data_IF_580951176101
#
_entry.id   IF_580951176101
#
_cell.length_a   1.000
_cell.length_b   1.000
_cell.length_c   1.000
_cell.angle_alpha   90.00
_cell.angle_beta   90.00
_cell.angle_gamma   90.00
#
_symmetry.space_group_name_H-M   'P 1'
#
loop_
_entity.id
_entity.type
_entity.pdbx_description
1 polymer ?
#
# COMPACT_ATOMS: atom_id res chain seq x y z
N UNK A 1 23.85 -18.81 49.12
CA UNK A 1 23.54 -18.92 47.97
C UNK A 1 21.95 -19.18 47.54
N UNK A 2 21.00 -18.99 49.01
CA UNK A 2 19.30 -19.57 48.76
C UNK A 2 18.85 -17.82 48.40
N UNK A 3 19.65 -16.78 48.52
CA UNK A 3 19.52 -15.41 48.75
C UNK A 3 19.16 -15.00 47.06
N UNK A 4 20.07 -15.43 46.29
CA UNK A 4 20.09 -15.22 44.77
C UNK A 4 18.97 -15.44 43.83
N UNK A 5 18.98 -16.45 44.37
CA UNK A 5 17.47 -17.26 43.57
C UNK A 5 16.42 -16.74 43.67
N UNK A 6 16.35 -15.95 44.62
CA UNK A 6 14.79 -15.23 44.67
C UNK A 6 14.91 -14.02 44.10
N UNK A 7 15.69 -13.43 43.85
CA UNK A 7 15.82 -12.09 42.64
C UNK A 7 15.88 -12.33 41.16
N UNK A 8 16.50 -13.75 41.16
CA UNK A 8 15.96 -13.87 39.91
C UNK A 8 14.38 -14.49 39.18
N UNK A 9 13.77 -14.82 40.28
CA UNK A 9 12.83 -15.08 40.01
C UNK A 9 11.60 -13.82 39.59
N UNK A 10 11.76 -12.77 40.57
CA UNK A 10 11.16 -11.58 40.54
C UNK A 10 11.46 -10.71 39.17
N UNK A 11 12.61 -10.81 38.78
CA UNK A 11 12.59 -10.34 37.32
C UNK A 11 12.31 -10.56 35.89
N UNK A 12 11.54 -11.80 36.26
CA UNK A 12 10.70 -13.06 35.09
C UNK A 12 9.22 -12.29 35.03
N UNK A 13 8.59 -11.85 36.03
CA UNK A 13 7.21 -11.14 36.10
C UNK A 13 6.80 -9.87 35.53
N UNK A 14 8.02 -8.93 35.22
CA UNK A 14 7.60 -7.53 34.51
C UNK A 14 7.57 -7.50 33.42
N UNK A 15 7.87 -8.78 32.09
CA UNK A 15 7.46 -9.06 31.24
C UNK A 15 5.92 -8.54 30.93
N UNK A 16 5.17 -7.06 31.06
CA UNK A 16 3.94 -6.88 30.82
C UNK A 16 4.27 -6.50 28.54
N UNK A 17 3.65 -7.44 27.87
CA UNK A 17 3.52 -7.53 26.68
C UNK A 17 2.87 -6.53 26.63
N UNK A 18 3.84 -5.25 26.13
CA UNK A 18 3.19 -4.32 25.59
C UNK A 18 2.37 -4.13 24.28
N UNK A 19 1.25 -4.71 24.80
CA UNK A 19 0.10 -4.74 23.31
C UNK A 19 0.34 -3.20 23.21
N UNK A 20 0.66 -2.42 22.22
CA UNK A 20 0.36 -1.07 21.63
C UNK A 20 -0.94 -1.30 21.14
N UNK A 21 -1.51 -0.88 22.24
CA UNK A 21 -3.26 -0.67 21.72
C UNK A 21 -2.90 0.89 21.14
N UNK A 22 -2.30 1.41 19.87
CA UNK A 22 -2.98 1.94 19.34
C UNK A 22 -4.38 2.05 19.41
N UNK A 23 -5.40 3.07 19.65
CA UNK A 23 -6.50 3.10 19.25
C UNK A 23 -6.90 2.74 17.31
N UNK A 24 -7.11 2.20 16.80
CA UNK A 24 -7.65 1.42 15.55
C UNK A 24 -8.92 2.10 15.37
N UNK A 25 -8.86 3.24 14.49
CA UNK A 25 -9.74 4.21 14.02
C UNK A 25 -9.75 5.62 14.70
N UNK A 26 -11.16 5.93 14.83
CA UNK A 26 -10.65 7.75 14.77
C UNK A 26 -11.66 8.72 13.96
N UNK A 27 -11.77 9.62 14.28
CA UNK A 27 -12.91 10.54 13.31
C UNK A 27 -12.29 10.96 12.02
N UNK A 28 -12.70 10.90 10.44
CA UNK A 28 -11.61 11.30 9.31
C UNK A 28 -11.32 12.72 9.46
N UNK A 29 -11.77 13.71 9.97
CA UNK A 29 -11.34 14.83 10.28
C UNK A 29 -10.53 14.90 11.20
N UNK A 30 -9.89 14.40 12.05
CA UNK A 30 -8.71 13.74 13.41
C UNK A 30 -7.37 13.07 12.37
N UNK A 31 -8.32 12.08 11.29
CA UNK A 31 -7.06 11.94 10.78
C UNK A 31 -6.16 12.71 9.62
N UNK A 32 -7.16 13.34 9.05
CA UNK A 32 -6.80 15.06 7.85
C UNK A 32 -5.69 15.98 8.85
N UNK A 33 -6.06 16.31 10.06
CA UNK A 33 -5.62 16.61 10.68
C UNK A 33 -3.99 16.12 10.95
N UNK A 34 -4.09 15.13 11.64
CA UNK A 34 -2.68 14.59 11.73
C UNK A 34 -1.87 14.21 10.69
N UNK A 35 -2.51 13.85 9.33
CA UNK A 35 -1.89 14.59 8.14
C UNK A 35 -1.55 16.12 7.94
N UNK A 36 -2.21 16.82 7.94
CA UNK A 36 -1.75 18.29 7.79
C UNK A 36 -0.13 18.62 9.04
N UNK A 37 -0.41 17.76 10.24
CA UNK A 37 0.94 17.70 10.85
C UNK A 37 2.15 17.22 10.39
N UNK A 38 1.64 16.27 9.78
CA UNK A 38 2.77 15.39 9.47
C UNK A 38 3.27 16.34 7.97
N UNK A 39 2.48 17.02 7.03
CA UNK A 39 2.90 17.84 5.88
C UNK A 39 3.72 18.93 6.42
N UNK A 40 3.14 19.70 7.51
CA UNK A 40 3.97 20.92 8.20
C UNK A 40 5.18 20.24 8.57
N UNK A 41 5.78 19.08 9.02
CA UNK A 41 6.77 18.06 10.02
C UNK A 41 8.13 18.36 8.40
N UNK A 42 7.46 17.87 7.54
CA UNK A 42 7.92 18.14 6.11
C UNK A 42 8.26 19.23 5.14
N UNK A 43 7.68 19.96 6.14
CA UNK A 43 8.40 21.39 5.42
C UNK A 43 7.52 22.06 4.54
N UNK A 44 6.05 21.46 4.19
CA UNK A 44 5.12 21.88 3.51
C UNK A 44 4.58 23.14 3.87
N UNK A 45 4.14 24.40 3.41
CA UNK A 45 3.38 25.19 3.86
C UNK A 45 1.77 25.66 3.68
N UNK A 46 1.51 25.92 5.05
CA UNK A 46 -0.04 26.01 5.72
C UNK A 46 -0.89 26.45 4.21
N UNK A 47 -0.24 27.09 3.41
CA UNK A 47 -1.37 27.48 2.62
C UNK A 47 -1.43 26.18 1.25
N UNK A 48 -0.48 25.83 0.89
CA UNK A 48 -0.49 24.47 0.28
C UNK A 48 -1.06 23.36 0.99
N UNK A 49 -1.06 23.14 2.12
CA UNK A 49 -1.64 22.12 2.90
C UNK A 49 -3.19 22.28 2.99
N UNK A 50 -3.50 23.34 3.65
CA UNK A 50 -4.77 24.01 3.56
C UNK A 50 -5.74 23.70 2.51
N UNK A 51 -4.92 24.07 0.92
CA UNK A 51 -5.48 23.70 -0.32
C UNK A 51 -5.55 22.36 -0.72
N UNK A 52 -4.60 21.55 -0.73
CA UNK A 52 -4.54 20.44 -0.70
C UNK A 52 -6.04 19.17 -0.23
N UNK A 53 -6.16 19.36 1.18
CA UNK A 53 -6.44 18.98 2.11
C UNK A 53 -8.45 19.69 2.12
N UNK A 54 -8.11 20.81 1.31
CA UNK A 54 -9.56 21.30 1.33
C UNK A 54 -11.31 20.39 0.57
N UNK A 55 -10.47 19.44 -0.62
CA UNK A 55 -11.75 18.90 -0.77
C UNK A 55 -11.66 17.34 -0.45
N UNK A 56 -10.88 16.88 0.62
CA UNK A 56 -10.58 15.81 0.95
C UNK A 56 -11.19 15.59 2.11
N UNK A 57 -12.25 14.31 1.49
CA UNK A 57 -13.56 13.37 2.40
C UNK A 57 -13.62 11.82 2.24
N UNK A 58 -14.06 11.76 3.46
CA UNK A 58 -14.59 10.12 2.97
C UNK A 58 -15.38 9.08 2.16
N UNK A 59 -14.84 9.34 1.25
CA UNK A 59 -15.66 8.41 0.30
C UNK A 59 -16.32 7.31 0.47
N UNK A 60 -17.29 6.96 0.83
CA UNK A 60 -17.62 5.52 0.83
C UNK A 60 -17.93 4.55 -0.30
N UNK A 61 -17.46 5.07 -1.35
CA UNK A 61 -17.20 4.20 -2.60
C UNK A 61 -16.08 3.65 -2.66
N UNK A 62 -14.77 4.01 -2.45
CA UNK A 62 -13.42 4.06 -1.63
C UNK A 62 -13.54 3.16 -0.64
N UNK A 63 -14.06 2.70 0.67
CA UNK A 63 -14.51 2.25 1.33
C UNK A 63 -15.00 0.86 1.27
N UNK A 64 -16.07 0.85 0.34
CA UNK A 64 -17.17 0.10 -0.50
C UNK A 64 -16.00 -1.10 -1.38
N UNK A 65 -15.36 -0.30 -1.89
CA UNK A 65 -14.26 -0.96 -2.88
C UNK A 65 -13.15 -1.97 -2.29
N UNK A 66 -12.73 -1.28 -1.04
CA UNK A 66 -11.63 -1.93 -0.30
C UNK A 66 -12.40 -3.52 0.65
N UNK A 67 -13.25 -2.89 1.32
CA UNK A 67 -14.21 -4.39 1.09
C UNK A 67 -14.34 -5.18 0.25
N UNK A 68 -14.30 -5.06 -1.15
CA UNK A 68 -14.84 -6.05 -2.06
C UNK A 68 -13.46 -6.51 -2.61
N UNK A 69 -12.54 -6.82 -2.07
CA UNK A 69 -11.41 -7.27 -2.47
C UNK A 69 -11.40 -9.04 -2.74
N UNK A 70 -12.84 -9.91 -3.19
CA UNK A 70 -12.80 -11.04 -3.46
C UNK A 70 -12.34 -11.46 -4.71
N UNK A 71 -11.55 -10.77 -5.08
CA UNK A 71 -10.67 -11.62 -6.53
C UNK A 71 -9.64 -12.22 -5.82
N UNK A 72 -8.95 -12.02 -4.45
CA UNK A 72 -7.88 -12.93 -3.54
C UNK A 72 -8.51 -14.54 -3.69
N UNK A 73 -9.95 -14.35 -3.24
CA UNK A 73 -10.41 -15.89 -2.82
C UNK A 73 -11.10 -16.14 -4.71
N UNK A 74 -10.63 -16.10 -5.37
CA UNK A 74 -10.94 -16.59 -6.58
C UNK A 74 -10.32 -17.93 -6.71
N UNK A 75 -10.58 -18.72 -7.79
CA UNK A 75 -9.99 -19.95 -8.28
C UNK A 75 -9.13 -19.58 -9.03
N UNK A 76 -7.86 -20.00 -9.22
CA UNK A 76 -6.71 -20.03 -9.68
C UNK A 76 -7.34 -19.69 -11.61
N UNK A 77 -7.47 -20.93 -11.92
CA UNK A 77 -8.20 -20.83 -13.19
C UNK A 77 -8.91 -20.01 -13.59
N UNK A 78 -10.55 -19.11 -12.85
CA UNK A 78 -11.39 -18.37 -13.16
C UNK A 78 -10.24 -16.80 -13.24
N UNK A 79 -9.25 -16.36 -11.96
CA UNK A 79 -8.83 -15.53 -11.99
C UNK A 79 -7.88 -15.54 -12.96
N UNK A 80 -7.05 -16.34 -13.86
CA UNK A 80 -5.97 -16.30 -14.97
C UNK A 80 -7.00 -16.11 -15.97
N UNK A 81 -7.77 -16.11 -16.28
CA UNK A 81 -8.80 -16.38 -17.20
C UNK A 81 -9.50 -15.05 -17.49
N UNK A 82 -9.37 -14.01 -16.34
CA UNK A 82 -9.55 -13.08 -16.24
C UNK A 82 -8.49 -11.84 -16.80
N UNK A 83 -7.35 -12.12 -16.41
CA UNK A 83 -6.09 -11.50 -16.22
C UNK A 83 -5.54 -11.52 -18.05
N UNK A 84 -5.49 -13.10 -18.78
CA UNK A 84 -5.17 -13.44 -19.65
C UNK A 84 -6.55 -13.21 -21.18
N UNK A 85 -7.30 -11.89 -21.08
CA UNK A 85 -8.44 -12.09 -21.93
C UNK A 85 -7.59 -11.48 -23.29
N UNK A 86 -8.62 -11.86 -24.46
CA UNK A 86 -7.52 -12.01 -26.07
C UNK A 86 -7.76 -10.52 -26.00
N UNK A 87 -8.73 -9.52 -25.43
CA UNK A 87 -8.73 -7.63 -25.31
C UNK A 87 -7.15 -7.35 -24.98
N UNK A 88 -6.59 -7.75 -23.45
CA UNK A 88 -5.53 -7.55 -23.08
C UNK A 88 -4.23 -7.75 -23.68
N UNK A 89 -4.28 -9.36 -24.50
CA UNK A 89 -3.25 -9.58 -25.11
C UNK A 89 -3.35 -8.49 -26.54
N UNK A 90 -4.34 -8.50 -27.26
CA UNK A 90 -3.91 -7.43 -28.57
C UNK A 90 -3.70 -6.08 -28.02
N UNK A 91 -3.97 -5.63 -27.02
CA UNK A 91 -3.32 -4.13 -26.62
C UNK A 91 -2.14 -3.87 -26.16
N UNK A 92 -1.55 -5.39 -25.67
CA UNK A 92 0.03 -5.88 -25.22
C UNK A 92 0.60 -5.60 -26.45
N UNK A 93 0.26 -6.12 -27.69
CA UNK A 93 0.77 -6.63 -29.04
C UNK A 93 0.54 -4.98 -29.74
N UNK A 94 -0.58 -4.44 -29.45
CA UNK A 94 -0.31 -3.10 -29.90
C UNK A 94 0.30 -2.12 -29.40
N UNK A 95 0.76 -2.11 -28.05
CA UNK A 95 1.75 -0.95 -27.15
C UNK A 95 2.91 -1.42 -27.80
N UNK A 96 3.25 -2.86 -27.64
CA UNK A 96 4.66 -3.36 -27.87
C UNK A 96 4.94 -2.46 -29.19
N UNK A 97 4.01 -2.29 -30.31
CA UNK A 97 4.36 -1.82 -31.70
C UNK A 97 4.52 -0.30 -31.31
N UNK A 98 3.74 0.00 -31.01
CA UNK A 98 4.12 1.66 -30.66
C UNK A 98 5.23 2.12 -29.83
N UNK A 99 5.35 1.51 -28.57
CA UNK A 99 6.54 1.49 -27.89
C UNK A 99 7.92 1.02 -28.05
N UNK A 100 8.38 0.46 -29.33
CA UNK A 100 9.36 -0.58 -29.49
C UNK A 100 10.26 0.02 -29.24
N UNK A 101 10.95 1.36 -29.54
CA UNK A 101 12.18 1.74 -29.16
C UNK A 101 12.60 2.08 -27.80
N UNK A 102 10.74 2.70 -27.44
CA UNK A 102 11.42 2.88 -26.04
C UNK A 102 11.45 1.07 -25.17
N UNK A 103 10.71 -0.11 -25.34
CA UNK A 103 11.10 -0.95 -24.69
C UNK A 103 12.51 -1.79 -25.17
N UNK A 104 13.22 -1.32 -26.22
CA UNK A 104 14.64 -1.81 -26.53
C UNK A 104 15.40 -0.93 -25.62
N UNK A 105 15.13 0.37 -25.40
CA UNK A 105 15.95 1.34 -25.01
C UNK A 105 15.72 0.63 -23.05
N UNK A 106 14.63 0.65 -22.67
CA UNK A 106 14.39 0.23 -21.32
C UNK A 106 15.12 -1.42 -21.46
N UNK A 107 15.22 -2.04 -21.94
CA UNK A 107 15.68 -3.79 -21.72
C UNK A 107 17.55 -3.23 -22.00
N UNK A 108 17.90 -2.36 -23.00
CA UNK A 108 19.37 -2.10 -22.42
C UNK A 108 19.73 -0.88 -21.16
N UNK A 109 18.77 -0.60 -21.10
CA UNK A 109 19.15 0.60 -19.71
C UNK A 109 19.12 -0.13 -18.76
N UNK A 110 18.38 -0.94 -18.61
CA UNK A 110 17.97 -1.66 -17.07
C UNK A 110 17.65 -2.69 -16.99
N UNK A 111 17.68 -3.80 -18.18
CA UNK A 111 17.99 -5.05 -18.31
C UNK A 111 16.66 -6.18 -17.78
N UNK A 112 15.01 -5.02 -17.96
CA UNK A 112 13.56 -5.31 -18.14
C UNK A 112 13.54 -5.30 -19.18
N UNK A 113 12.94 -6.97 -19.49
CA UNK A 113 12.33 -7.28 -20.66
C UNK A 113 10.41 -7.03 -20.69
N UNK A 114 10.51 -6.32 -22.39
CA UNK A 114 9.29 -5.28 -22.64
C UNK A 114 8.17 -6.36 -22.28
N UNK A 115 8.24 -7.94 -22.22
CA UNK A 115 7.28 -8.83 -22.23
C UNK A 115 6.72 -8.55 -20.24
N UNK A 116 7.42 -8.14 -19.48
CA UNK A 116 7.29 -7.71 -18.01
C UNK A 116 6.25 -6.52 -18.51
N UNK A 117 6.92 -5.71 -18.80
CA UNK A 117 6.57 -4.31 -18.62
C UNK A 117 4.76 -4.37 -19.43
N UNK A 118 4.85 -5.15 -20.51
CA UNK A 118 3.50 -5.24 -21.07
C UNK A 118 2.57 -5.70 -20.58
N UNK A 119 2.85 -6.79 -19.36
CA UNK A 119 1.94 -7.69 -18.55
C UNK A 119 1.52 -6.62 -17.50
N UNK A 120 2.51 -5.62 -16.69
CA UNK A 120 2.23 -4.37 -15.60
C UNK A 120 1.08 -3.81 -16.16
#
# INVERSE_FOLDING_TARGET
MRSINLIASILILTATAGLAQTPCGGSFSGFVNDMKVEARAKGHSGTAIDRFFGSARQDPRVIRADRSQGIFQMPFIDFSRRLISQNRVQAGQRNAKKWDSVFDRIERDYGVSRGVLLAF
#
